data_IF_457380499920
#
_entry.id   IF_457380499920
#
_cell.length_a   1.000
_cell.length_b   1.000
_cell.length_c   1.000
_cell.angle_alpha   90.00
_cell.angle_beta   90.00
_cell.angle_gamma   90.00
#
_symmetry.space_group_name_H-M   'P 1'
#
loop_
_entity.id
_entity.type
_entity.pdbx_description
1 polymer ?
#
# COMPACT_ATOMS: atom_id res chain seq x y z
N UNK A 1 10.88 -13.97 1.63
CA UNK A 1 10.35 -12.75 2.76
C UNK A 1 11.52 -11.54 2.67
N UNK A 2 11.13 -10.74 2.14
CA UNK A 2 11.75 -9.19 1.64
C UNK A 2 12.93 -8.90 2.52
N UNK A 3 14.07 -8.89 2.22
CA UNK A 3 15.01 -8.44 2.89
C UNK A 3 15.17 -6.70 2.49
N UNK A 4 15.07 -6.24 1.04
CA UNK A 4 14.96 -4.76 0.49
C UNK A 4 13.37 -4.59 0.60
N UNK A 5 13.23 -3.18 0.51
CA UNK A 5 12.07 -2.51 0.48
C UNK A 5 11.24 -2.72 -1.15
N UNK A 6 12.72 -2.50 -1.81
CA UNK A 6 11.86 -2.98 -2.93
C UNK A 6 11.49 -4.65 -3.25
N UNK A 7 11.54 -5.33 -2.63
CA UNK A 7 10.87 -6.61 -2.34
C UNK A 7 9.47 -6.61 -2.20
N UNK A 8 9.23 -5.31 -1.27
CA UNK A 8 7.86 -5.33 -0.61
C UNK A 8 6.53 -5.46 -1.66
N UNK A 9 5.71 -5.91 -1.76
CA UNK A 9 4.65 -5.80 -2.14
C UNK A 9 3.19 -6.22 -1.46
N UNK A 10 2.05 -5.79 -2.28
CA UNK A 10 0.39 -6.02 -1.80
C UNK A 10 -0.10 -7.37 -2.80
N UNK A 11 0.76 -7.26 -3.99
CA UNK A 11 0.02 -8.29 -5.38
C UNK A 11 -0.05 -9.56 -4.36
N UNK A 12 -1.15 -10.33 -4.55
CA UNK A 12 -1.98 -11.52 -4.19
C UNK A 12 -1.99 -12.48 -5.58
N UNK A 13 -1.67 -13.34 -5.75
CA UNK A 13 -2.62 -14.50 -6.67
C UNK A 13 -2.90 -15.98 -5.98
N UNK A 14 -4.11 -16.02 -6.25
CA UNK A 14 -4.77 -17.49 -5.87
C UNK A 14 -5.38 -17.66 -6.76
N UNK A 15 -5.28 -19.22 -6.89
CA UNK A 15 -5.75 -19.75 -8.45
C UNK A 15 -5.46 -19.35 -9.87
N UNK A 16 -4.40 -19.15 -9.73
CA UNK A 16 -4.11 -18.30 -11.21
C UNK A 16 -4.23 -17.17 -11.56
N UNK A 17 -5.34 -16.52 -10.40
CA UNK A 17 -6.19 -15.14 -11.09
C UNK A 17 -5.31 -14.07 -9.58
N UNK A 18 -4.48 -13.30 -10.05
CA UNK A 18 -3.67 -11.91 -9.86
C UNK A 18 -5.15 -11.16 -8.55
N UNK A 19 -5.56 -11.64 -7.59
CA UNK A 19 -6.57 -11.04 -6.48
C UNK A 19 -6.31 -9.42 -6.00
N UNK A 20 -5.39 -9.51 -5.47
CA UNK A 20 -5.10 -7.87 -5.78
C UNK A 20 -3.35 -7.57 -6.51
N UNK A 21 -4.21 -6.55 -7.50
CA UNK A 21 -3.58 -5.92 -8.64
C UNK A 21 -2.67 -5.54 -7.82
N UNK A 22 -1.22 -4.96 -7.28
CA UNK A 22 -0.23 -3.92 -7.22
C UNK A 22 0.20 -3.14 -8.62
N UNK A 23 -0.60 -1.42 -8.45
CA UNK A 23 -0.56 -0.56 -9.89
C UNK A 23 0.97 0.22 -9.57
N UNK A 24 0.95 0.59 -8.26
CA UNK A 24 1.95 1.52 -8.11
C UNK A 24 2.58 1.56 -6.60
N UNK A 25 3.45 1.87 -6.11
CA UNK A 25 4.29 1.64 -5.06
C UNK A 25 5.31 2.71 -4.47
N UNK A 26 5.54 3.69 -3.63
CA UNK A 26 5.96 4.71 -3.53
C UNK A 26 6.99 4.06 -2.20
N UNK A 27 8.34 4.53 -2.12
CA UNK A 27 8.64 4.15 -0.69
C UNK A 27 8.50 5.77 0.11
N UNK A 28 8.21 5.87 1.24
CA UNK A 28 8.15 6.86 2.29
C UNK A 28 9.28 7.57 3.07
N UNK A 29 9.70 5.97 4.02
CA UNK A 29 11.03 6.34 4.69
C UNK A 29 11.30 4.95 4.36
N UNK A 30 12.94 4.47 4.31
CA UNK A 30 13.31 3.21 4.73
C UNK A 30 14.50 3.19 6.12
N UNK A 31 15.03 2.42 6.11
CA UNK A 31 15.94 1.94 7.00
C UNK A 31 15.34 1.10 8.12
N UNK A 32 15.51 0.97 9.56
CA UNK A 32 14.85 0.08 10.83
C UNK A 32 13.78 -0.21 10.54
N UNK A 33 12.96 0.60 10.19
CA UNK A 33 11.48 1.04 10.13
C UNK A 33 11.24 1.92 8.60
N UNK A 34 10.50 1.22 7.55
CA UNK A 34 10.18 1.48 6.09
C UNK A 34 8.73 1.98 6.20
N UNK A 35 8.11 2.65 5.30
CA UNK A 35 6.91 3.54 5.54
C UNK A 35 6.72 2.98 3.90
N UNK A 36 5.60 2.20 3.13
CA UNK A 36 5.49 2.65 1.58
C UNK A 36 3.60 2.95 1.82
N UNK A 37 3.25 3.53 0.41
CA UNK A 37 2.14 3.39 -0.03
C UNK A 37 2.14 2.66 -1.37
N UNK A 38 0.93 1.89 -1.08
CA UNK A 38 0.83 1.16 -2.60
C UNK A 38 -0.69 1.59 -3.10
N UNK A 39 -0.52 1.73 -4.29
CA UNK A 39 -1.55 1.86 -4.89
C UNK A 39 -2.03 0.56 -5.58
N UNK A 40 -3.44 -0.05 -5.59
CA UNK A 40 -3.66 -1.11 -5.70
C UNK A 40 -5.23 -1.54 -6.37
N UNK A 41 -5.99 -2.62 -7.11
CA UNK A 41 -7.00 -3.02 -7.37
C UNK A 41 -7.43 -4.56 -6.71
N UNK A 42 -8.00 -4.81 -6.46
CA UNK A 42 -9.18 -6.03 -6.23
C UNK A 42 -9.82 -6.43 -7.06
N UNK A 43 -9.89 -7.64 -7.49
CA UNK A 43 -10.29 -8.44 -8.24
C UNK A 43 -11.85 -8.96 -8.10
N UNK A 44 -12.59 -8.38 -8.54
CA UNK A 44 -14.21 -8.82 -8.45
C UNK A 44 -14.69 -9.60 -9.14
N UNK A 45 -14.59 -10.61 -8.65
CA UNK A 45 -15.14 -11.98 -8.87
C UNK A 45 -16.55 -12.06 -9.44
N UNK A 46 -17.57 -11.47 -9.17
CA UNK A 46 -18.92 -10.94 -9.66
C UNK A 46 -18.66 -10.55 -10.95
N UNK A 47 -18.07 -9.25 -10.90
CA UNK A 47 -17.95 -8.92 -12.42
C UNK A 47 -17.17 -9.17 -13.34
N UNK A 48 -15.92 -10.42 -12.64
CA UNK A 48 -15.00 -10.57 -13.37
C UNK A 48 -14.05 -9.68 -13.93
N UNK A 49 -13.52 -8.07 -13.31
CA UNK A 49 -13.16 -7.37 -13.21
C UNK A 49 -12.16 -6.64 -12.30
N UNK A 50 -11.41 -5.76 -12.51
CA UNK A 50 -10.78 -5.52 -11.10
C UNK A 50 -11.68 -4.67 -10.88
N UNK A 51 -11.70 -3.40 -9.77
CA UNK A 51 -11.85 -2.90 -8.88
C UNK A 51 -11.52 -1.60 -8.80
N UNK A 52 -12.14 -0.45 -8.55
CA UNK A 52 -11.36 0.90 -8.79
C UNK A 52 -10.47 0.96 -7.79
N UNK A 53 -9.63 1.71 -7.97
CA UNK A 53 -8.12 2.19 -7.15
C UNK A 53 -8.53 2.22 -5.67
N UNK A 54 -7.56 1.26 -5.33
CA UNK A 54 -7.36 1.64 -3.62
C UNK A 54 -6.04 2.09 -3.37
N UNK A 55 -5.61 2.06 -1.63
CA UNK A 55 -4.59 2.79 -1.36
C UNK A 55 -4.34 1.99 -0.04
N UNK A 56 -2.97 1.98 0.07
CA UNK A 56 -2.19 1.23 1.41
C UNK A 56 -1.55 1.59 2.06
N UNK A 57 -1.28 2.12 3.29
CA UNK A 57 0.20 2.41 3.75
C UNK A 57 0.42 1.58 4.47
N UNK A 58 1.54 1.43 4.50
CA UNK A 58 2.17 0.06 5.34
C UNK A 58 3.70 0.02 6.02
N UNK A 59 3.66 -0.24 7.13
CA UNK A 59 4.66 -0.44 8.01
C UNK A 59 5.71 -1.25 8.10
N UNK A 60 6.58 -1.31 7.76
CA UNK A 60 7.52 -2.67 8.24
C UNK A 60 8.58 -2.19 9.13
N UNK A 61 8.99 -3.40 10.13
CA UNK A 61 10.13 -3.42 10.16
C UNK A 61 10.88 -4.54 10.31
N UNK A 62 12.58 -3.89 10.21
CA UNK A 62 13.57 -4.92 9.58
C UNK A 62 13.91 -5.72 10.59
N UNK A 63 14.03 -7.02 10.72
CA UNK A 63 14.08 -8.33 11.76
C UNK A 63 15.15 -9.00 11.16
N UNK A 64 16.07 -9.27 11.98
CA UNK A 64 17.12 -10.14 11.11
C UNK A 64 17.27 -10.77 9.72
N UNK A 65 17.41 -9.22 9.19
CA UNK A 65 17.30 -8.84 8.12
C UNK A 65 16.71 -9.05 7.35
N UNK A 66 15.07 -9.44 7.65
CA UNK A 66 13.75 -9.63 7.15
C UNK A 66 13.09 -7.87 7.00
N UNK A 67 12.16 -7.21 6.45
CA UNK A 67 11.03 -6.84 6.69
C UNK A 67 9.80 -7.60 7.01
N UNK A 68 9.47 -6.86 8.04
CA UNK A 68 7.93 -7.72 8.83
C UNK A 68 6.95 -6.45 8.74
N UNK A 69 5.96 -6.84 8.52
CA UNK A 69 4.65 -5.90 8.55
C UNK A 69 4.34 -5.69 10.10
N UNK A 70 4.49 -4.69 10.39
CA UNK A 70 3.86 -4.15 11.65
C UNK A 70 2.42 -3.35 11.70
N UNK A 71 2.36 -2.49 10.88
CA UNK A 71 0.56 -2.17 10.69
C UNK A 71 0.53 -1.30 9.27
N UNK A 72 -0.61 -1.45 9.36
CA UNK A 72 -1.36 -0.97 7.87
C UNK A 72 -2.53 -0.06 7.96
N UNK A 73 -2.52 0.60 7.06
CA UNK A 73 -4.09 1.87 6.99
C UNK A 73 -4.75 1.58 5.77
N UNK A 74 -5.43 1.15 5.49
CA UNK A 74 -6.28 1.02 4.03
C UNK A 74 -7.09 2.57 3.74
N UNK A 75 -7.01 3.03 2.70
CA UNK A 75 -7.84 3.46 2.06
C UNK A 75 -8.28 3.09 0.95
N UNK A 76 -9.94 3.08 1.13
CA UNK A 76 -10.62 2.24 0.16
C UNK A 76 -11.22 3.33 -0.84
N UNK A 77 -11.18 4.18 -0.95
CA UNK A 77 -11.84 5.24 -1.97
C UNK A 77 -10.73 6.61 -2.29
N UNK A 78 -11.08 7.02 -4.00
CA UNK A 78 -10.33 8.65 -3.62
C UNK A 78 -10.76 9.31 -3.43
N UNK A 79 -12.11 9.26 -2.68
CA UNK A 79 -12.63 10.32 -1.74
C UNK A 79 -11.70 10.31 -0.42
N UNK A 80 -11.80 9.27 0.13
CA UNK A 80 -11.53 9.65 1.42
C UNK A 80 -9.62 9.38 1.24
N UNK A 81 -8.75 9.03 -0.26
CA UNK A 81 -8.00 9.90 -0.15
C UNK A 81 -7.45 11.21 -0.08
N UNK A 82 -8.57 11.96 -1.42
CA UNK A 82 -8.57 13.23 -1.00
C UNK A 82 -8.44 14.16 0.47
N UNK A 83 -9.61 13.75 1.48
CA UNK A 83 -9.96 13.77 2.61
C UNK A 83 -8.87 14.17 3.46
N UNK A 84 -7.85 12.80 2.84
CA UNK A 84 -6.31 12.61 4.13
C UNK A 84 -5.48 14.02 3.45
N UNK A 85 -5.63 14.19 1.85
CA UNK A 85 -4.65 14.79 1.32
C UNK A 85 -5.31 16.38 1.69
N UNK A 86 -6.53 16.79 2.15
CA UNK A 86 -6.94 18.30 2.43
C UNK A 86 -6.18 18.33 3.97
N UNK A 87 -6.85 17.31 4.78
CA UNK A 87 -6.25 17.66 5.74
C UNK A 87 -4.98 17.48 6.27
N UNK A 88 -4.58 16.49 5.53
CA UNK A 88 -2.47 16.68 5.60
C UNK A 88 -2.23 18.32 4.98
N UNK A 89 -2.30 18.68 4.08
CA UNK A 89 -1.97 19.98 3.48
C UNK A 89 -2.40 21.24 4.14
N UNK A 90 -3.45 21.11 4.78
CA UNK A 90 -3.50 22.04 5.76
C UNK A 90 -2.66 22.51 7.00
N UNK A 91 -2.39 21.48 7.50
CA UNK A 91 -1.62 21.19 8.41
C UNK A 91 -0.13 21.40 8.20
N UNK A 92 0.41 20.53 7.30
CA UNK A 92 1.74 20.53 6.71
C UNK A 92 2.19 21.32 5.51
N UNK A 93 1.10 21.49 4.98
CA UNK A 93 1.40 21.88 3.51
C UNK A 93 2.43 23.48 3.17
N UNK A 94 1.71 24.32 4.12
CA UNK A 94 2.59 25.49 3.96
C UNK A 94 4.30 25.48 4.47
N UNK A 95 5.11 24.46 4.71
CA UNK A 95 6.01 24.47 5.71
C UNK A 95 7.22 24.43 4.97
#
# INVERSE_FOLDING_TARGET
MAETVEELTVAYEDGGIQTVKELDKKVLTKGAWATLIFRYQDWNKTKGEYGPDKYTIRRYQKQNGEYRQKSKFNISSKEQAKSIIDVLSAWAGDD
#
